data_IF_838135757450
#
_entry.id   IF_838135757450
#
_cell.length_a   1.000
_cell.length_b   1.000
_cell.length_c   1.000
_cell.angle_alpha   90.00
_cell.angle_beta   90.00
_cell.angle_gamma   90.00
#
_symmetry.space_group_name_H-M   'P 1'
#
loop_
_entity.id
_entity.type
_entity.pdbx_description
1 polymer ?
#
# COMPACT_ATOMS: atom_id res chain seq x y z
N UNK A 1 16.83 21.54 -39.99
CA UNK A 1 15.54 21.29 -39.71
C UNK A 1 15.16 21.19 -38.19
N UNK A 2 15.10 21.67 -37.21
CA UNK A 2 14.92 23.29 -36.82
C UNK A 2 13.13 22.94 -37.26
N UNK A 3 12.23 23.23 -36.03
CA UNK A 3 10.90 24.28 -35.43
C UNK A 3 10.28 22.93 -34.16
N UNK A 4 10.85 23.72 -33.29
CA UNK A 4 10.45 24.69 -32.19
C UNK A 4 8.58 24.09 -31.80
N UNK A 5 8.98 23.27 -30.50
CA UNK A 5 8.49 24.73 -28.91
C UNK A 5 7.07 25.64 -29.14
N UNK A 6 6.50 25.85 -27.96
CA UNK A 6 5.61 26.38 -27.18
C UNK A 6 4.27 26.18 -27.99
N UNK A 7 3.17 26.25 -26.84
CA UNK A 7 2.44 27.28 -25.93
C UNK A 7 1.92 26.53 -24.87
N UNK A 8 1.76 27.28 -23.63
CA UNK A 8 1.34 26.88 -22.38
C UNK A 8 0.46 28.33 -22.32
N UNK A 9 -1.21 28.11 -21.68
CA UNK A 9 -1.70 29.13 -20.26
C UNK A 9 -2.26 29.81 -21.47
N UNK A 10 -4.11 29.61 -21.55
CA UNK A 10 -4.93 30.74 -21.15
C UNK A 10 -6.31 30.51 -20.28
N UNK A 11 -6.93 30.96 -19.19
CA UNK A 11 -7.75 30.82 -18.59
C UNK A 11 -9.37 31.82 -18.72
N UNK A 12 -10.26 32.06 -18.77
CA UNK A 12 -11.29 32.71 -18.90
C UNK A 12 -12.49 31.84 -19.37
N UNK A 13 -13.86 31.58 -18.25
CA UNK A 13 -14.89 31.86 -18.16
C UNK A 13 -16.21 32.55 -19.55
N UNK A 14 -17.21 31.81 -19.63
CA UNK A 14 -18.39 32.35 -19.99
C UNK A 14 -19.16 31.36 -19.57
N UNK A 15 -20.10 31.66 -19.10
CA UNK A 15 -21.73 31.31 -18.77
C UNK A 15 -22.23 32.20 -19.64
N UNK A 16 -23.52 30.81 -19.81
CA UNK A 16 -25.05 31.92 -20.10
C UNK A 16 -25.61 30.98 -19.08
N UNK A 17 -26.33 31.40 -18.54
CA UNK A 17 -28.00 32.18 -18.00
C UNK A 17 -28.93 32.03 -19.24
N UNK A 18 -29.81 31.07 -18.31
CA UNK A 18 -31.15 31.24 -18.69
C UNK A 18 -31.47 31.51 -20.40
N UNK A 19 -33.09 30.28 -20.54
CA UNK A 19 -34.04 30.23 -21.66
C UNK A 19 -35.34 29.45 -20.59
N UNK A 20 -36.09 30.49 -20.59
CA UNK A 20 -37.22 30.53 -19.46
C UNK A 20 -37.97 29.53 -20.27
N UNK A 21 -39.30 28.87 -19.72
CA UNK A 21 -40.35 28.32 -19.53
C UNK A 21 -40.67 27.52 -20.92
N UNK A 22 -41.38 26.52 -20.92
CA UNK A 22 -42.87 26.06 -21.55
C UNK A 22 -43.55 24.84 -20.73
N UNK A 23 -44.81 25.42 -20.64
CA UNK A 23 -45.81 25.13 -19.30
C UNK A 23 -46.59 23.93 -19.47
N UNK A 24 -46.50 22.90 -19.31
CA UNK A 24 -47.38 21.76 -19.64
C UNK A 24 -48.19 20.98 -17.84
N UNK A 25 -49.57 21.60 -17.86
CA UNK A 25 -49.88 20.61 -16.49
C UNK A 25 -50.78 19.46 -16.85
N UNK A 26 -50.60 18.85 -15.24
CA UNK A 26 -50.92 17.46 -15.48
C UNK A 26 -51.01 17.13 -13.95
N UNK A 27 -51.88 17.49 -13.46
CA UNK A 27 -52.31 16.22 -12.19
C UNK A 27 -52.83 15.09 -12.31
N UNK A 28 -52.38 14.33 -11.28
CA UNK A 28 -53.50 13.31 -10.93
C UNK A 28 -53.24 13.25 -9.69
N UNK A 29 -54.34 12.98 -8.41
CA UNK A 29 -53.14 12.60 -7.07
C UNK A 29 -54.68 11.10 -7.67
N UNK A 30 -53.81 10.13 -6.69
CA UNK A 30 -54.24 8.49 -6.59
C UNK A 30 -53.05 8.08 -5.45
N UNK A 31 -54.01 8.38 -3.92
CA UNK A 31 -54.60 7.44 -2.84
C UNK A 31 -54.73 6.25 -3.40
N UNK A 32 -54.22 5.26 -2.63
CA UNK A 32 -54.89 3.89 -2.67
C UNK A 32 -54.00 2.88 -1.92
N UNK A 33 -54.06 2.75 -0.36
CA UNK A 33 -54.39 1.17 0.60
C UNK A 33 -53.14 0.30 0.61
N UNK A 34 -52.60 0.23 1.67
CA UNK A 34 -51.56 -0.92 2.01
C UNK A 34 -53.43 -1.50 2.32
N UNK A 35 -53.24 -2.89 2.34
CA UNK A 35 -53.51 -4.40 2.94
C UNK A 35 -53.00 -5.07 3.77
N UNK A 36 -53.12 -5.16 5.02
CA UNK A 36 -52.30 -6.39 6.12
C UNK A 36 -53.03 -7.63 5.42
N UNK A 37 -51.99 -8.71 5.74
CA UNK A 37 -52.22 -9.68 5.93
C UNK A 37 -51.22 -11.33 6.13
N UNK A 38 -49.94 -11.39 7.48
CA UNK A 38 -51.01 -12.09 8.41
C UNK A 38 -50.24 -13.45 8.23
N UNK A 39 -49.37 -13.42 8.95
CA UNK A 39 -49.33 -14.81 10.22
C UNK A 39 -48.90 -16.08 9.02
N UNK A 40 -48.02 -16.72 9.52
CA UNK A 40 -47.69 -18.36 9.33
C UNK A 40 -46.56 -18.52 10.41
N UNK A 41 -46.56 -18.59 11.48
CA UNK A 41 -45.58 -19.08 12.46
C UNK A 41 -45.46 -20.54 12.25
N UNK A 42 -44.42 -21.42 11.89
CA UNK A 42 -44.06 -22.69 12.42
C UNK A 42 -42.71 -22.66 12.65
N UNK A 43 -43.09 -23.83 14.28
CA UNK A 43 -42.65 -24.19 15.38
C UNK A 43 -41.10 -24.45 15.24
N UNK A 44 -40.64 -24.08 15.94
CA UNK A 44 -39.05 -24.63 16.54
C UNK A 44 -39.25 -26.72 17.11
N UNK A 45 -38.39 -26.89 16.41
CA UNK A 45 -38.39 -28.06 17.19
C UNK A 45 -37.01 -28.28 17.29
N UNK A 46 -36.58 -28.36 18.62
CA UNK A 46 -35.50 -28.14 19.69
C UNK A 46 -34.54 -29.90 19.38
N UNK A 47 -34.36 -30.21 18.52
CA UNK A 47 -33.72 -31.52 18.96
C UNK A 47 -32.28 -31.38 19.80
N UNK A 48 -32.41 -31.65 20.78
CA UNK A 48 -31.25 -31.57 21.80
C UNK A 48 -30.41 -32.74 21.07
N UNK A 49 -29.06 -32.23 21.32
CA UNK A 49 -27.91 -33.58 21.07
C UNK A 49 -26.84 -33.73 22.33
N UNK A 50 -26.63 -34.61 22.43
CA UNK A 50 -26.23 -35.10 24.02
C UNK A 50 -24.50 -34.42 24.06
N UNK A 51 -24.40 -33.81 25.17
CA UNK A 51 -23.31 -33.35 25.49
C UNK A 51 -22.03 -34.29 25.97
N UNK A 52 -21.08 -34.09 24.57
CA UNK A 52 -20.15 -34.91 25.11
C UNK A 52 -19.21 -34.06 25.53
N UNK A 53 -18.52 -34.53 27.07
CA UNK A 53 -17.74 -33.97 28.08
C UNK A 53 -15.99 -33.57 26.98
N UNK A 54 -15.88 -32.43 26.39
CA UNK A 54 -14.62 -31.73 26.38
C UNK A 54 -13.79 -31.04 27.59
N UNK A 55 -13.15 -31.40 27.66
CA UNK A 55 -11.99 -31.46 28.82
C UNK A 55 -11.45 -29.82 28.05
N UNK A 56 -11.48 -29.25 29.36
CA UNK A 56 -10.64 -27.57 29.05
C UNK A 56 -9.54 -27.93 28.58
N UNK A 57 -9.45 -27.59 27.71
CA UNK A 57 -7.81 -27.19 27.08
C UNK A 57 -7.74 -25.60 27.71
N UNK A 58 -6.82 -25.43 28.91
CA UNK A 58 -6.12 -23.90 29.03
C UNK A 58 -6.36 -23.03 27.85
N UNK A 59 -7.75 -22.04 27.85
CA UNK A 59 -7.12 -21.07 26.83
C UNK A 59 -5.69 -20.31 27.50
N UNK A 60 -4.76 -20.36 26.63
CA UNK A 60 -3.89 -19.06 26.67
C UNK A 60 -4.27 -18.20 26.21
N UNK A 61 -4.38 -17.16 27.66
CA UNK A 61 -4.48 -15.38 27.22
C UNK A 61 -3.90 -14.87 25.75
N UNK A 62 -5.22 -14.76 25.15
CA UNK A 62 -4.31 -13.79 24.08
C UNK A 62 -4.64 -12.26 24.59
N UNK A 63 -4.12 -11.73 25.60
CA UNK A 63 -4.87 -10.92 26.02
C UNK A 63 -3.40 -9.57 26.53
N UNK A 64 -2.17 -9.63 26.03
CA UNK A 64 -1.18 -8.86 26.36
C UNK A 64 -0.77 -7.59 25.24
N UNK A 65 -1.22 -7.23 24.01
CA UNK A 65 -0.36 -6.75 23.39
C UNK A 65 -0.76 -5.48 22.87
N UNK A 66 -1.58 -4.63 23.55
CA UNK A 66 -2.49 -3.18 23.21
C UNK A 66 -1.49 -2.05 23.66
N UNK A 67 -1.58 -2.47 25.42
CA UNK A 67 -0.40 -1.83 25.81
C UNK A 67 0.94 -1.71 25.27
N UNK A 68 1.81 -2.32 24.48
CA UNK A 68 3.12 -2.19 24.76
C UNK A 68 3.11 -1.66 22.94
N UNK A 69 1.75 -1.55 21.95
CA UNK A 69 1.77 -1.17 21.12
C UNK A 69 1.30 0.53 21.40
N UNK A 70 0.33 0.81 21.83
CA UNK A 70 0.62 2.23 22.39
C UNK A 70 1.70 3.04 23.22
N UNK A 71 1.75 2.52 24.05
CA UNK A 71 3.41 2.60 24.79
C UNK A 71 4.45 2.73 23.60
N UNK A 72 5.00 2.28 22.69
CA UNK A 72 5.62 2.40 21.31
C UNK A 72 5.09 3.80 20.80
N UNK A 73 3.78 3.58 20.26
CA UNK A 73 3.38 4.88 19.44
C UNK A 73 3.63 6.49 20.35
N UNK A 74 3.31 5.97 21.29
CA UNK A 74 3.42 7.63 22.17
C UNK A 74 4.89 7.55 22.33
N UNK A 75 6.16 7.02 22.54
CA UNK A 75 6.97 7.02 22.17
C UNK A 75 7.73 7.27 21.31
N UNK A 76 7.38 6.93 19.61
CA UNK A 76 7.92 7.50 18.38
C UNK A 76 7.06 8.87 17.90
N UNK A 77 5.62 9.03 18.70
CA UNK A 77 5.18 10.66 18.71
C UNK A 77 6.05 11.49 19.43
N UNK A 78 6.51 11.17 20.37
CA UNK A 78 7.32 12.08 21.15
C UNK A 78 8.75 12.31 20.35
N UNK A 79 9.24 11.78 19.85
CA UNK A 79 10.48 11.61 18.76
C UNK A 79 9.71 12.12 17.51
N UNK A 80 8.91 12.57 16.82
CA UNK A 80 8.15 13.41 16.47
C UNK A 80 8.37 14.84 16.47
N UNK A 81 7.87 14.95 17.71
CA UNK A 81 7.87 16.17 18.41
C UNK A 81 9.63 16.67 18.21
N UNK A 82 10.13 15.65 18.66
CA UNK A 82 11.54 16.20 19.20
C UNK A 82 12.44 16.29 17.23
N UNK A 83 11.98 15.73 16.59
CA UNK A 83 12.62 15.93 15.08
C UNK A 83 11.93 17.62 14.64
N UNK A 84 11.12 18.31 14.96
CA UNK A 84 10.27 19.20 14.45
C UNK A 84 11.18 20.44 15.44
N UNK A 85 11.30 20.05 17.32
CA UNK A 85 11.83 21.11 17.86
C UNK A 85 13.47 21.21 17.60
N UNK A 86 13.30 20.49 16.49
CA UNK A 86 15.73 20.51 16.01
C UNK A 86 15.23 20.81 14.44
N UNK A 87 14.09 21.57 14.37
CA UNK A 87 13.78 21.92 12.47
C UNK A 87 14.15 21.27 11.66
N UNK A 88 13.70 19.65 11.95
CA UNK A 88 13.61 18.42 10.79
C UNK A 88 12.35 17.84 10.59
N UNK A 89 12.08 17.86 9.28
CA UNK A 89 10.38 17.54 8.93
C UNK A 89 10.78 15.71 8.97
N UNK A 90 9.86 15.54 9.36
CA UNK A 90 9.45 13.61 9.95
C UNK A 90 8.85 13.18 8.88
N UNK A 91 8.26 14.07 8.06
CA UNK A 91 7.37 13.83 7.14
C UNK A 91 7.88 14.22 5.55
N UNK A 92 8.58 14.12 5.34
CA UNK A 92 9.58 14.46 3.62
C UNK A 92 8.30 14.72 2.46
N UNK A 93 8.27 15.72 2.19
CA UNK A 93 7.49 15.94 0.64
C UNK A 93 8.67 15.39 -0.37
N UNK A 94 9.58 15.23 -0.48
CA UNK A 94 10.64 14.85 -2.10
C UNK A 94 11.52 14.62 -1.41
N UNK A 95 12.06 13.10 -2.17
CA UNK A 95 13.26 13.07 -1.90
C UNK A 95 13.92 12.12 -3.37
N UNK A 96 14.95 13.22 -3.76
CA UNK A 96 15.32 12.71 -5.64
C UNK A 96 16.43 11.26 -5.02
N UNK A 97 15.53 10.23 -5.15
CA UNK A 97 16.02 9.03 -5.47
C UNK A 97 16.91 9.27 -6.96
N UNK A 98 17.55 8.25 -7.18
CA UNK A 98 18.83 8.27 -8.48
C UNK A 98 19.16 6.75 -8.60
N UNK A 99 18.64 5.94 -7.85
CA UNK A 99 18.96 4.34 -7.80
C UNK A 99 18.41 3.44 -7.19
N UNK A 100 17.32 2.40 -7.52
CA UNK A 100 17.14 1.18 -6.94
C UNK A 100 17.81 0.43 -5.82
N UNK A 101 17.89 -0.14 -5.13
CA UNK A 101 19.10 -1.42 -3.82
C UNK A 101 19.17 -2.72 -5.20
N UNK A 102 18.35 -2.59 -5.98
CA UNK A 102 18.52 -4.47 -7.07
C UNK A 102 19.63 -3.57 -7.71
N UNK A 103 19.28 -2.03 -8.73
CA UNK A 103 20.25 -1.58 -9.93
C UNK A 103 21.86 -1.04 -9.24
N UNK A 104 21.40 -1.09 -7.82
CA UNK A 104 23.37 -0.59 -7.39
C UNK A 104 23.86 -2.61 -7.23
N UNK A 105 23.30 -3.31 -6.39
CA UNK A 105 23.61 -4.71 -6.27
C UNK A 105 24.76 -5.01 -7.66
N UNK A 106 23.59 -4.65 -8.65
CA UNK A 106 24.05 -5.08 -10.27
C UNK A 106 25.60 -4.51 -10.49
N UNK A 107 25.56 -2.97 -10.58
CA UNK A 107 26.09 -2.38 -10.95
C UNK A 107 27.11 -2.59 -10.22
N UNK A 108 27.40 -2.25 -9.37
CA UNK A 108 28.40 -2.98 -8.06
C UNK A 108 28.69 -4.56 -7.58
N UNK A 109 28.49 -5.34 -8.99
CA UNK A 109 28.53 -6.68 -8.36
C UNK A 109 30.23 -7.09 -8.43
N UNK A 110 30.97 -6.99 -8.92
CA UNK A 110 32.21 -7.21 -8.93
C UNK A 110 33.31 -6.22 -8.51
N UNK A 111 32.94 -5.73 -7.49
CA UNK A 111 33.37 -4.74 -6.54
C UNK A 111 34.35 -5.28 -5.58
N UNK A 112 35.61 -5.50 -5.49
CA UNK A 112 35.84 -6.61 -4.71
C UNK A 112 35.63 -6.14 -2.84
N UNK A 113 35.95 -6.95 -1.63
CA UNK A 113 35.82 -6.40 -0.57
C UNK A 113 36.67 -5.80 0.08
N UNK A 114 35.96 -4.67 0.79
CA UNK A 114 37.24 -3.80 1.11
C UNK A 114 36.94 -2.81 0.65
N UNK A 115 36.69 -2.57 -0.80
CA UNK A 115 36.48 -1.81 -1.84
C UNK A 115 35.35 -0.47 -1.31
N UNK A 116 36.51 0.74 -1.74
CA UNK A 116 35.37 1.99 -1.46
C UNK A 116 35.63 2.88 -2.98
N UNK A 117 34.41 3.51 -3.33
CA UNK A 117 34.22 4.35 -4.66
C UNK A 117 33.62 5.64 -3.89
N UNK A 118 34.92 6.49 -3.75
CA UNK A 118 34.75 7.67 -3.45
C UNK A 118 35.01 9.17 -4.51
N UNK A 119 34.68 8.71 -5.63
CA UNK A 119 34.34 9.36 -6.62
C UNK A 119 33.35 9.81 -6.84
N UNK A 120 32.76 11.61 -7.41
CA UNK A 120 31.53 11.62 -7.64
C UNK A 120 30.80 11.24 -8.57
N UNK A 121 31.38 10.17 -9.77
CA UNK A 121 30.53 9.45 -10.43
C UNK A 121 30.05 8.03 -9.56
N UNK A 122 30.31 7.76 -8.29
CA UNK A 122 29.91 7.05 -7.62
C UNK A 122 28.93 7.24 -6.54
N UNK A 123 28.42 8.53 -6.58
CA UNK A 123 27.50 9.12 -5.44
C UNK A 123 26.42 8.69 -5.90
N UNK A 124 25.59 7.69 -4.98
CA UNK A 124 24.16 7.42 -5.08
C UNK A 124 23.54 8.27 -4.43
N UNK A 125 21.94 8.58 -4.17
CA UNK A 125 20.85 9.00 -3.60
C UNK A 125 19.98 7.65 -3.62
N UNK A 126 19.62 7.15 -2.40
CA UNK A 126 18.54 6.14 -1.76
C UNK A 126 17.50 6.08 -1.27
N UNK A 127 16.40 5.67 -1.64
CA UNK A 127 15.13 5.69 -0.19
C UNK A 127 14.51 4.44 0.20
N UNK A 128 14.10 4.09 1.23
CA UNK A 128 13.14 2.88 1.61
C UNK A 128 12.89 2.95 2.93
N UNK A 129 12.31 1.47 3.56
CA UNK A 129 12.08 1.13 4.86
C UNK A 129 13.17 0.53 5.65
N UNK A 130 13.54 0.67 6.98
CA UNK A 130 14.65 0.51 7.40
C UNK A 130 14.07 -0.63 8.24
N UNK A 131 14.68 -1.75 7.82
CA UNK A 131 14.04 -3.08 8.31
C UNK A 131 15.19 -3.70 9.23
N UNK A 132 16.18 -3.49 9.19
CA UNK A 132 17.41 -3.44 10.17
C UNK A 132 18.08 -2.64 10.51
N UNK A 133 18.63 -2.42 12.15
CA UNK A 133 19.44 -1.34 12.81
C UNK A 133 20.32 -2.03 13.87
N UNK A 134 22.10 -1.80 13.61
CA UNK A 134 22.98 -1.79 14.66
C UNK A 134 23.68 -0.36 14.79
N UNK A 135 23.91 -0.11 15.93
CA UNK A 135 24.89 0.96 16.07
C UNK A 135 26.10 0.40 16.80
N UNK A 136 26.95 0.87 16.86
CA UNK A 136 28.05 0.25 18.00
C UNK A 136 28.87 1.73 18.34
N UNK A 137 29.64 2.20 19.02
CA UNK A 137 30.08 3.56 19.32
C UNK A 137 29.86 4.71 18.42
N UNK A 138 31.03 4.95 17.11
CA UNK A 138 30.85 5.60 16.28
C UNK A 138 30.87 5.12 14.84
N UNK A 139 30.16 3.72 15.13
CA UNK A 139 29.75 3.11 13.38
C UNK A 139 28.08 2.83 14.03
N UNK A 140 27.36 3.14 12.70
CA UNK A 140 25.90 2.40 12.69
C UNK A 140 25.36 1.46 11.11
N UNK A 141 25.21 0.48 11.37
CA UNK A 141 24.76 0.35 10.42
C UNK A 141 23.49 -0.60 10.27
N UNK A 142 22.43 0.36 8.82
CA UNK A 142 21.23 -0.20 9.28
C UNK A 142 21.07 -0.89 7.33
N UNK A 143 19.57 -2.04 7.69
CA UNK A 143 19.66 -2.61 6.74
C UNK A 143 18.09 -1.52 5.87
N UNK A 144 18.69 -0.81 5.12
CA UNK A 144 17.24 -0.52 3.94
C UNK A 144 16.75 -1.24 2.79
N UNK A 145 15.52 -1.31 2.99
CA UNK A 145 15.05 -2.04 1.40
C UNK A 145 13.85 -1.23 0.73
N UNK A 146 13.77 -0.88 -0.56
CA UNK A 146 13.40 -0.55 -1.17
C UNK A 146 12.04 -1.41 -1.89
N UNK A 147 11.28 -1.17 -2.88
CA UNK A 147 10.97 -2.04 -4.21
C UNK A 147 11.24 -3.00 -4.67
N UNK A 148 12.52 -3.01 -4.60
CA UNK A 148 13.76 -4.12 -5.59
C UNK A 148 14.28 -4.85 -4.81
N UNK A 149 14.83 -4.24 -3.22
CA UNK A 149 15.61 -5.37 -2.55
C UNK A 149 16.21 -4.50 -1.30
N UNK A 150 17.37 -5.17 -1.01
CA UNK A 150 17.59 -4.86 0.47
C UNK A 150 19.29 -4.08 0.15
N UNK A 151 19.55 -2.89 0.29
CA UNK A 151 21.28 -2.65 0.70
C UNK A 151 21.44 -2.33 1.96
N UNK A 152 22.58 -2.06 2.36
CA UNK A 152 23.35 -1.78 3.75
C UNK A 152 23.29 -0.11 3.80
N UNK A 153 23.49 0.74 4.69
CA UNK A 153 24.07 1.79 4.93
C UNK A 153 24.94 2.04 5.83
N UNK A 154 26.30 2.51 5.74
CA UNK A 154 27.26 2.57 6.47
C UNK A 154 27.35 3.52 6.85
N UNK A 155 26.94 3.76 8.13
CA UNK A 155 27.28 5.08 9.28
C UNK A 155 28.42 5.34 9.60
N UNK A 156 29.25 6.34 9.86
CA UNK A 156 30.15 6.84 10.27
C UNK A 156 30.11 8.16 11.04
N UNK A 157 30.32 8.29 11.99
CA UNK A 157 29.96 9.93 13.08
C UNK A 157 31.01 10.92 12.19
N UNK A 158 32.05 10.66 11.84
CA UNK A 158 32.93 11.67 11.26
C UNK A 158 32.81 12.01 9.53
N UNK A 159 31.32 11.57 8.86
CA UNK A 159 31.00 12.00 7.78
C UNK A 159 29.37 12.15 7.87
N UNK A 160 28.81 11.91 9.40
CA UNK A 160 27.72 12.55 8.98
C UNK A 160 27.80 13.95 9.96
N UNK A 161 27.52 14.99 9.19
CA UNK A 161 27.96 16.15 9.97
C UNK A 161 26.69 16.11 10.89
N UNK A 162 26.91 17.45 11.90
CA UNK A 162 25.81 18.65 12.09
C UNK A 162 24.88 17.92 13.41
N UNK A 163 25.20 16.98 14.01
CA UNK A 163 24.73 15.92 15.10
C UNK A 163 23.70 14.99 14.08
N UNK A 164 23.53 14.65 12.53
CA UNK A 164 23.22 13.37 12.52
C UNK A 164 23.36 12.54 12.56
N UNK A 165 24.69 12.08 13.16
CA UNK A 165 25.03 10.84 13.44
C UNK A 165 24.30 10.18 14.73
N UNK A 166 24.04 11.51 16.04
CA UNK A 166 22.95 11.01 17.19
C UNK A 166 21.84 11.15 16.91
N UNK A 167 21.15 12.23 16.01
CA UNK A 167 19.99 12.05 15.37
C UNK A 167 19.54 10.58 14.85
N UNK A 168 20.45 9.92 13.82
CA UNK A 168 20.44 8.60 13.30
C UNK A 168 20.11 7.77 14.36
N UNK A 169 21.23 8.46 15.95
CA UNK A 169 21.03 6.91 16.81
C UNK A 169 19.79 6.91 17.82
N UNK A 170 19.13 8.02 17.72
CA UNK A 170 18.09 8.40 18.91
C UNK A 170 17.19 8.27 18.19
N UNK A 171 16.60 8.78 17.17
CA UNK A 171 15.10 9.43 16.16
C UNK A 171 14.69 8.61 15.41
N UNK A 172 16.07 7.80 14.51
CA UNK A 172 15.52 6.95 13.64
C UNK A 172 15.25 5.27 14.03
N UNK A 173 13.85 4.69 14.03
CA UNK A 173 13.38 3.51 14.22
C UNK A 173 13.35 2.44 13.56
N UNK A 174 13.62 1.37 13.44
CA UNK A 174 12.97 0.27 12.55
C UNK A 174 11.87 0.48 12.23
N UNK A 175 11.07 0.68 10.66
CA UNK A 175 10.18 0.58 10.11
C UNK A 175 9.74 1.78 9.50
N UNK A 176 11.00 3.05 9.81
CA UNK A 176 10.76 4.37 9.27
C UNK A 176 11.17 4.15 7.83
N UNK A 177 10.72 5.12 7.15
CA UNK A 177 11.27 4.98 5.37
C UNK A 177 12.28 6.34 5.72
N UNK A 178 13.47 6.36 4.73
CA UNK A 178 14.88 6.84 5.26
C UNK A 178 15.34 7.02 3.67
N UNK A 179 15.72 8.45 3.14
CA UNK A 179 16.54 8.60 2.17
C UNK A 179 17.54 8.44 2.56
N UNK A 180 19.03 8.20 2.03
CA UNK A 180 20.13 8.31 2.02
C UNK A 180 20.63 8.85 1.25
N UNK A 181 22.07 9.63 0.64
CA UNK A 181 22.93 9.96 -0.26
C UNK A 181 24.12 9.61 0.43
N UNK A 182 25.14 9.20 -0.59
CA UNK A 182 26.59 8.64 -0.14
C UNK A 182 27.38 8.37 -1.06
N UNK A 183 28.60 7.70 -1.12
CA UNK A 183 29.24 7.20 -1.87
C UNK A 183 29.05 5.41 -1.84
N UNK A 184 29.81 4.56 -2.20
CA UNK A 184 30.20 3.17 -2.43
C UNK A 184 30.64 2.99 -2.25
N UNK A 185 30.27 1.33 -0.78
CA UNK A 185 32.03 0.95 -0.42
C UNK A 185 31.11 -0.77 -0.47
N UNK A 186 32.01 -1.32 -0.62
CA UNK A 186 31.81 -2.88 -0.19
C UNK A 186 32.59 -3.60 1.25
N UNK A 187 31.97 -3.64 2.49
CA UNK A 187 32.50 -3.97 3.59
C UNK A 187 33.88 -5.02 3.04
N UNK A 188 34.35 -5.37 4.25
CA UNK A 188 35.00 -6.45 4.52
C UNK A 188 34.56 -7.77 4.33
N UNK A 189 33.52 -7.90 4.67
CA UNK A 189 32.97 -9.55 4.86
C UNK A 189 31.72 -9.16 3.59
N UNK A 190 32.07 -8.25 2.90
CA UNK A 190 31.75 -8.53 1.29
C UNK A 190 30.48 -8.10 0.51
N UNK A 191 29.67 -7.18 2.18
CA UNK A 191 28.29 -6.67 1.68
C UNK A 191 28.41 -5.19 1.63
N UNK A 192 27.63 -5.05 0.09
CA UNK A 192 27.72 -3.43 -0.87
C UNK A 192 26.71 -2.80 0.22
N UNK A 193 27.26 -1.54 0.55
CA UNK A 193 26.75 -0.45 1.27
C UNK A 193 27.06 0.81 0.61
N UNK A 194 26.36 1.98 0.86
CA UNK A 194 25.77 3.35 0.75
C UNK A 194 26.91 3.54 2.11
N UNK A 195 28.03 4.35 1.67
CA UNK A 195 28.37 4.97 3.13
C UNK A 195 28.14 6.11 2.74
N UNK A 196 27.41 6.84 3.88
CA UNK A 196 26.02 7.82 3.92
C UNK A 196 26.84 9.17 4.46
N UNK A 197 26.94 9.96 2.96
CA UNK A 197 27.44 11.62 3.52
C UNK A 197 25.66 12.25 3.79
N UNK A 198 24.75 12.09 3.89
CA UNK A 198 23.84 12.65 4.67
C UNK A 198 22.37 11.61 4.32
N UNK A 199 21.44 11.68 5.76
CA UNK A 199 20.32 11.00 5.05
C UNK A 199 19.24 12.63 5.42
N UNK A 200 17.74 11.85 5.47
CA UNK A 200 16.56 12.58 5.37
C UNK A 200 15.67 11.50 5.76
N UNK A 201 14.96 11.79 6.65
CA UNK A 201 13.74 10.74 7.63
C UNK A 201 12.38 10.87 6.07
N UNK A 202 12.60 10.75 5.82
CA UNK A 202 11.05 10.55 4.71
C UNK A 202 9.83 10.21 5.45
N UNK A 203 9.63 9.48 6.04
CA UNK A 203 8.80 9.13 7.00
C UNK A 203 8.91 8.59 8.29
N UNK A 204 8.34 9.06 9.92
CA UNK A 204 8.28 8.33 10.68
C UNK A 204 7.48 7.14 11.29
N UNK A 205 7.52 6.23 10.92
CA UNK A 205 6.52 5.08 11.43
C UNK A 205 6.50 4.85 13.08
N UNK A 206 4.86 5.27 13.13
CA UNK A 206 4.31 5.00 14.33
C UNK A 206 4.57 3.96 15.20
N UNK A 207 4.39 2.76 14.37
CA UNK A 207 4.39 1.23 14.93
C UNK A 207 5.46 0.87 14.63
N UNK A 208 5.57 -0.33 15.19
CA UNK A 208 6.71 -0.90 15.14
C UNK A 208 6.09 -2.36 13.90
N UNK A 209 7.19 -2.48 13.38
CA UNK A 209 6.92 -3.87 12.68
C UNK A 209 6.49 -5.16 12.97
N UNK A 210 5.72 -5.66 12.65
CA UNK A 210 5.72 -7.59 12.85
C UNK A 210 7.43 -8.14 12.99
N UNK A 211 7.47 -8.85 14.44
CA UNK A 211 8.83 -9.85 14.38
C UNK A 211 9.26 -10.43 13.18
N UNK A 212 10.51 -10.13 12.94
CA UNK A 212 10.98 -11.15 11.74
C UNK A 212 11.36 -12.33 11.82
N UNK A 213 10.97 -12.85 13.25
CA UNK A 213 11.65 -14.41 13.24
C UNK A 213 10.31 -14.96 12.90
N UNK A 214 9.28 -14.66 13.20
CA UNK A 214 8.09 -14.96 12.50
C UNK A 214 7.24 -14.80 11.80
N UNK A 215 7.60 -14.11 11.21
CA UNK A 215 6.93 -13.12 10.26
C UNK A 215 5.26 -12.77 11.06
N UNK A 216 4.43 -12.05 9.60
CA UNK A 216 2.89 -12.36 10.16
C UNK A 216 2.21 -13.73 9.69
N UNK A 217 1.92 -14.57 10.64
CA UNK A 217 1.35 -15.77 10.15
C UNK A 217 -0.06 -15.73 10.49
N UNK A 218 -0.65 -14.76 10.89
CA UNK A 218 -1.99 -14.64 11.52
C UNK A 218 -2.95 -14.17 10.20
N UNK A 219 -3.26 -15.61 9.19
CA UNK A 219 -3.95 -15.21 8.06
C UNK A 219 -5.06 -13.69 7.84
N UNK A 220 -5.72 -14.16 8.88
CA UNK A 220 -7.32 -12.99 9.13
C UNK A 220 -6.35 -11.29 9.24
N UNK A 221 -5.15 -11.26 10.13
CA UNK A 221 -4.19 -9.97 10.07
C UNK A 221 -3.99 -9.96 8.57
N UNK A 222 -3.34 -10.95 8.09
CA UNK A 222 -2.54 -10.36 6.62
C UNK A 222 -3.36 -10.00 5.48
N UNK A 223 -5.15 -10.58 5.47
CA UNK A 223 -6.01 -10.35 4.73
C UNK A 223 -6.20 -9.02 5.04
N UNK A 224 -6.28 -8.61 6.11
CA UNK A 224 -6.64 -7.10 6.85
C UNK A 224 -5.99 -6.29 6.25
N UNK A 225 -4.79 -6.33 7.06
CA UNK A 225 -3.26 -5.65 7.08
C UNK A 225 -2.63 -5.76 5.89
N UNK A 226 -2.96 -6.26 4.51
CA UNK A 226 -2.13 -6.27 3.65
C UNK A 226 -0.37 -5.82 3.02
N UNK A 227 -0.63 -4.32 3.89
CA UNK A 227 0.15 -3.16 3.80
C UNK A 227 1.38 -3.75 4.67
N UNK A 228 1.13 -4.34 5.79
CA UNK A 228 1.99 -5.24 6.93
C UNK A 228 2.50 -6.78 6.20
N UNK A 229 1.59 -7.33 5.48
CA UNK A 229 1.87 -8.56 4.80
C UNK A 229 2.96 -8.15 4.37
N UNK A 230 2.78 -7.27 3.03
CA UNK A 230 3.99 -7.27 2.29
C UNK A 230 5.50 -6.97 2.80
N UNK A 231 5.59 -5.90 3.62
CA UNK A 231 6.84 -5.69 4.52
C UNK A 231 7.15 -6.86 5.00
N UNK A 232 6.66 -7.75 6.04
CA UNK A 232 6.73 -8.60 7.06
C UNK A 232 7.42 -9.83 5.89
N UNK A 233 6.37 -10.22 4.71
CA UNK A 233 6.49 -11.29 4.21
C UNK A 233 6.77 -11.04 2.41
N UNK A 234 7.87 -10.75 1.91
CA UNK A 234 8.90 -9.89 0.66
C UNK A 234 8.00 -11.21 -0.77
N UNK A 235 7.55 -12.28 -0.32
CA UNK A 235 7.20 -13.23 -1.52
C UNK A 235 5.48 -12.74 -1.77
N UNK A 236 4.85 -12.15 -0.35
CA UNK A 236 3.49 -11.54 -1.28
C UNK A 236 3.59 -10.70 -1.92
N UNK A 237 4.33 -9.56 -2.42
CA UNK A 237 4.92 -8.70 -3.08
C UNK A 237 4.94 -9.06 -4.43
N UNK A 238 5.73 -10.26 -4.83
CA UNK A 238 6.11 -11.34 -5.78
C UNK A 238 4.95 -11.86 -6.39
N UNK A 239 3.67 -12.23 -5.59
CA UNK A 239 2.61 -12.48 -5.82
C UNK A 239 2.11 -11.78 -6.81
N UNK A 240 1.81 -10.59 -6.08
CA UNK A 240 0.59 -9.05 -6.63
C UNK A 240 1.71 -8.96 -7.64
N UNK A 241 2.77 -8.94 -8.25
CA UNK A 241 3.69 -8.50 -9.05
C UNK A 241 3.52 -9.74 -10.46
N UNK A 242 3.49 -10.93 -10.15
CA UNK A 242 3.36 -11.98 -10.76
C UNK A 242 1.48 -11.88 -11.54
N UNK A 243 0.63 -11.62 -10.73
CA UNK A 243 -0.79 -11.74 -11.29
C UNK A 243 -0.74 -10.61 -12.22
N UNK A 244 -0.20 -9.18 -11.85
CA UNK A 244 -0.11 -7.76 -12.81
C UNK A 244 0.75 -8.43 -13.88
N UNK A 245 1.26 -9.33 -14.46
CA UNK A 245 1.85 -9.78 -15.35
C UNK A 245 1.03 -10.86 -16.59
N UNK A 246 0.55 -11.51 -15.33
CA UNK A 246 -0.36 -12.93 -15.85
C UNK A 246 -1.39 -11.98 -16.43
N UNK A 247 -2.21 -11.05 -15.90
CA UNK A 247 -3.25 -9.97 -16.06
C UNK A 247 -3.36 -9.62 -17.66
N UNK A 248 -1.42 -8.79 -17.96
CA UNK A 248 -0.82 -8.17 -19.02
C UNK A 248 -0.81 -9.15 -20.49
N UNK A 249 -0.12 -10.31 -19.87
CA UNK A 249 0.09 -11.14 -20.82
C UNK A 249 -1.40 -11.60 -21.07
N UNK A 250 -2.60 -11.99 -20.39
CA UNK A 250 -4.11 -12.38 -21.02
C UNK A 250 -4.60 -11.41 -22.07
N UNK A 251 -4.77 -10.21 -22.03
CA UNK A 251 -4.75 -9.03 -22.43
C UNK A 251 -3.77 -9.17 -24.04
N UNK A 252 -2.69 -9.10 -23.85
CA UNK A 252 -1.57 -8.82 -25.38
C UNK A 252 -1.97 -10.37 -25.84
N UNK A 253 -2.68 -11.33 -25.27
CA UNK A 253 -2.49 -12.93 -26.15
C UNK A 253 -4.31 -12.91 -27.12
N UNK A 254 -5.21 -12.27 -26.20
CA UNK A 254 -6.48 -12.12 -26.82
C UNK A 254 -6.62 -11.00 -27.98
N UNK A 255 -5.82 -9.53 -27.70
CA UNK A 255 -5.90 -8.78 -28.80
C UNK A 255 -4.87 -8.97 -29.57
N UNK A 256 -3.60 -9.81 -30.04
CA UNK A 256 -3.19 -10.54 -30.86
C UNK A 256 -3.90 -11.52 -31.70
N UNK A 257 -4.82 -11.90 -31.25
CA UNK A 257 -6.06 -12.74 -31.89
C UNK A 257 -7.21 -12.13 -32.50
N UNK A 258 -7.37 -10.63 -32.49
CA UNK A 258 -7.93 -9.66 -33.33
C UNK A 258 -8.83 -9.13 -32.25
N UNK A 259 -9.37 -9.56 -31.04
CA UNK A 259 -10.30 -9.18 -29.64
C UNK A 259 -10.28 -7.84 -29.41
N UNK A 260 -11.10 -7.43 -28.90
CA UNK A 260 -11.26 -5.34 -28.89
C UNK A 260 -11.76 -5.64 -27.16
N UNK A 261 -11.35 -5.28 -26.27
CA UNK A 261 -11.29 -4.66 -24.58
C UNK A 261 -12.46 -4.25 -24.49
N UNK A 262 -13.45 -4.48 -24.14
CA UNK A 262 -15.03 -3.89 -23.70
C UNK A 262 -15.69 -4.08 -22.36
N UNK A 263 -15.90 -2.93 -21.77
CA UNK A 263 -16.53 -2.48 -20.67
C UNK A 263 -17.89 -2.68 -20.97
N UNK A 264 -18.30 -3.35 -20.19
CA UNK A 264 -19.79 -3.63 -19.62
C UNK A 264 -20.34 -3.48 -18.34
N UNK A 265 -21.46 -2.96 -18.02
CA UNK A 265 -22.55 -2.55 -17.25
C UNK A 265 -21.98 -3.28 -16.09
N UNK A 266 -21.39 -3.18 -14.71
CA UNK A 266 -21.71 -3.46 -13.40
C UNK A 266 -22.67 -3.68 -12.52
N UNK A 267 -23.38 -2.57 -12.59
CA UNK A 267 -25.22 -2.46 -12.37
C UNK A 267 -26.11 -2.88 -13.38
N UNK A 268 -26.67 -3.49 -12.90
CA UNK A 268 -27.48 -4.52 -14.24
C UNK A 268 -29.22 -4.27 -14.17
N UNK A 269 -30.12 -4.19 -14.00
CA UNK A 269 -31.75 -4.15 -13.88
C UNK A 269 -32.17 -5.16 -13.72
N UNK A 270 -31.53 -6.79 -14.21
CA UNK A 270 -31.49 -8.08 -13.99
C UNK A 270 -30.06 -8.37 -13.68
N UNK A 271 -30.17 -9.21 -12.71
CA UNK A 271 -28.45 -10.24 -12.74
C UNK A 271 -28.68 -11.43 -13.65
N UNK A 272 -28.04 -11.78 -14.63
CA UNK A 272 -27.92 -13.02 -15.32
C UNK A 272 -26.95 -13.41 -16.28
N UNK A 273 -26.42 -14.77 -16.61
CA UNK A 273 -25.17 -15.08 -17.71
C UNK A 273 -24.87 -15.98 -16.79
N UNK A 274 -24.59 -16.45 -15.23
CA UNK A 274 -24.53 -17.31 -14.27
C UNK A 274 -25.80 -17.96 -13.76
N UNK A 275 -25.51 -18.84 -12.92
CA UNK A 275 -26.16 -19.42 -11.53
C UNK A 275 -25.35 -18.90 -10.69
N UNK A 276 -26.05 -17.57 -9.73
CA UNK A 276 -25.51 -17.00 -8.34
C UNK A 276 -26.48 -16.05 -7.94
N UNK A 277 -26.51 -16.64 -6.58
CA UNK A 277 -27.43 -14.80 -5.98
C UNK A 277 -26.13 -13.74 -6.20
N UNK A 278 -27.08 -12.94 -6.32
CA UNK A 278 -26.64 -11.27 -6.79
C UNK A 278 -26.68 -10.65 -5.56
N UNK A 279 -26.02 -9.58 -5.76
CA UNK A 279 -25.85 -8.78 -4.82
C UNK A 279 -26.92 -7.36 -4.58
N UNK A 280 -27.52 -6.81 -4.28
CA UNK A 280 -28.62 -5.99 -4.38
C UNK A 280 -28.31 -4.79 -3.86
N UNK A 281 -28.58 -3.59 -4.57
CA UNK A 281 -28.25 -2.38 -4.07
C UNK A 281 -29.36 -1.26 -4.80
N UNK A 282 -29.77 0.43 -3.97
CA UNK A 282 -30.57 0.67 -4.39
C UNK A 282 -30.59 2.07 -5.48
N UNK A 283 -30.92 2.15 -6.19
CA UNK A 283 -30.48 3.40 -7.04
C UNK A 283 -31.53 4.64 -6.81
N UNK A 284 -31.21 5.64 -6.13
CA UNK A 284 -31.94 6.58 -5.48
C UNK A 284 -32.36 7.21 -6.69
N UNK A 285 -31.61 7.78 -7.54
CA UNK A 285 -32.17 8.52 -8.70
C UNK A 285 -33.43 7.98 -9.80
N UNK A 286 -33.05 7.01 -9.62
CA UNK A 286 -33.73 6.12 -10.27
C UNK A 286 -35.36 5.35 -9.86
N UNK A 287 -35.51 5.91 -8.02
CA UNK A 287 -36.55 4.83 -7.77
C UNK A 287 -36.27 3.33 -7.52
N UNK A 288 -35.37 2.65 -8.00
CA UNK A 288 -35.33 1.15 -7.85
C UNK A 288 -34.43 0.79 -8.11
N UNK A 289 -34.28 -0.98 -7.48
CA UNK A 289 -33.07 -1.57 -7.00
C UNK A 289 -32.46 -2.00 -8.50
N UNK A 290 -31.29 -2.44 -7.90
CA UNK A 290 -29.75 -2.69 -8.91
C UNK A 290 -29.43 -3.79 -8.49
N UNK A 291 -28.79 -4.46 -9.85
CA UNK A 291 -28.19 -5.87 -8.94
C UNK A 291 -26.79 -5.78 -9.76
N UNK A 292 -25.50 -6.39 -8.44
CA UNK A 292 -24.11 -6.08 -9.66
C UNK A 292 -24.01 -7.24 -10.19
N UNK A 293 -23.36 -7.27 -11.44
CA UNK A 293 -23.58 -8.21 -11.79
C UNK A 293 -22.57 -9.59 -11.60
N UNK A 294 -23.42 -10.98 -11.93
CA UNK A 294 -22.52 -12.06 -11.55
C UNK A 294 -21.74 -12.98 -13.02
N UNK A 295 -21.87 -11.99 -14.23
CA UNK A 295 -21.28 -12.46 -15.31
C UNK A 295 -21.72 -11.46 -16.50
N UNK A 296 -20.82 -11.20 -17.47
CA UNK A 296 -20.33 -9.95 -18.55
C UNK A 296 -21.05 -10.75 -19.65
N UNK A 297 -21.72 -12.00 -19.56
CA UNK A 297 -21.89 -12.82 -21.00
C UNK A 297 -22.94 -12.21 -21.81
N UNK A 298 -24.16 -12.07 -20.99
CA UNK A 298 -25.58 -11.39 -22.02
C UNK A 298 -24.88 -9.96 -22.63
N UNK A 299 -23.91 -8.96 -22.24
CA UNK A 299 -23.90 -7.99 -22.66
C UNK A 299 -22.59 -7.84 -23.70
N UNK A 300 -21.96 -9.44 -23.70
CA UNK A 300 -20.77 -9.39 -24.72
C UNK A 300 -22.05 -10.06 -26.05
N UNK A 301 -22.88 -11.00 -25.39
CA UNK A 301 -23.32 -11.29 -26.81
C UNK A 301 -23.84 -10.70 -27.55
N UNK A 302 -24.83 -8.95 -26.81
CA UNK A 302 -25.14 -8.70 -27.96
C UNK A 302 -24.53 -7.58 -28.44
N UNK A 303 -23.19 -7.77 -28.32
CA UNK A 303 -22.05 -6.53 -28.91
C UNK A 303 -21.63 -7.66 -30.50
N UNK A 304 -21.83 -8.68 -30.44
CA UNK A 304 -21.71 -9.56 -31.78
C UNK A 304 -23.14 -9.68 -33.01
#
# INVERSE_FOLDING_TARGET
MEGLKVWRLSSSIARPSNLRQLFGLGTSSGLVRCLDNGAAAANATNTRFPSRNRRASTSTSTSTNTSDREAVRAIRLKKVEQLRSKGTEPYGYKWDRSHSAKELQEIYKDLNNGEELDSESHHVSIAGRIVARRAFGKLAFLTLRDDSGTIQLYCEKERLLNDQFEQLKTLVDIGDILGASGSIKRTEKGELSVKVDSFSILTKSLLPLPDKFHGLTDIDKRYRQRYVDMIANPEVADIFRKRAKIMREIRKTVESRGFVEVETPVLQGAAGGAEARPFVTYHNSLGRDLYLRIATELHLKRML
#
